data_IF_719066794794
#
_entry.id   IF_719066794794
#
_cell.length_a   1.000
_cell.length_b   1.000
_cell.length_c   1.000
_cell.angle_alpha   90.00
_cell.angle_beta   90.00
_cell.angle_gamma   90.00
#
_symmetry.space_group_name_H-M   'P 1'
#
loop_
_entity.id
_entity.type
_entity.pdbx_description
1 polymer ?
#
# COMPACT_ATOMS: atom_id res chain seq x y z
N UNK A 1 -35.04 -2.13 -35.33
CA UNK A 1 -34.65 -3.62 -34.41
C UNK A 1 -33.43 -3.33 -33.41
N UNK A 2 -33.48 -3.08 -32.36
CA UNK A 2 -32.41 -3.21 -31.38
C UNK A 2 -31.73 -4.14 -31.01
N UNK A 3 -31.25 -4.56 -31.62
CA UNK A 3 -30.47 -6.14 -30.54
C UNK A 3 -29.86 -5.48 -29.47
N UNK A 4 -30.13 -6.21 -28.28
CA UNK A 4 -29.50 -5.95 -26.46
C UNK A 4 -28.35 -6.96 -26.50
N UNK A 5 -27.35 -7.04 -27.05
CA UNK A 5 -26.60 -7.77 -26.50
C UNK A 5 -25.96 -7.90 -24.84
N UNK A 6 -27.62 -8.60 -24.05
CA UNK A 6 -27.43 -9.52 -22.66
C UNK A 6 -26.05 -10.46 -23.20
N UNK A 7 -24.59 -9.50 -21.78
CA UNK A 7 -23.74 -10.59 -21.91
C UNK A 7 -24.06 -12.11 -20.99
N UNK A 8 -23.26 -12.75 -21.38
CA UNK A 8 -23.78 -14.29 -21.16
C UNK A 8 -23.76 -13.86 -19.87
N UNK A 9 -24.67 -14.94 -18.68
CA UNK A 9 -24.51 -15.09 -17.52
C UNK A 9 -23.11 -15.15 -16.67
N UNK A 10 -22.42 -15.99 -17.31
CA UNK A 10 -20.90 -16.61 -16.84
C UNK A 10 -20.21 -15.57 -17.58
N UNK A 11 -19.73 -14.59 -17.99
CA UNK A 11 -19.26 -13.20 -17.96
C UNK A 11 -19.84 -12.60 -16.81
N UNK A 12 -20.83 -12.14 -16.96
CA UNK A 12 -21.22 -11.41 -15.62
C UNK A 12 -20.50 -11.79 -14.08
N UNK A 13 -20.71 -13.29 -14.02
CA UNK A 13 -20.32 -13.90 -12.83
C UNK A 13 -18.94 -13.78 -12.62
N UNK A 14 -18.03 -13.65 -13.44
CA UNK A 14 -16.41 -13.83 -13.73
C UNK A 14 -16.35 -12.82 -12.80
N UNK A 15 -16.95 -11.25 -13.93
CA UNK A 15 -17.21 -10.04 -13.45
C UNK A 15 -17.34 -10.05 -12.09
N UNK A 16 -18.40 -10.56 -11.52
CA UNK A 16 -19.13 -9.94 -9.84
C UNK A 16 -17.82 -10.70 -9.50
N UNK A 17 -17.21 -11.42 -9.98
CA UNK A 17 -16.39 -12.59 -8.74
C UNK A 17 -14.96 -11.71 -8.80
N UNK A 18 -14.56 -11.17 -9.91
CA UNK A 18 -13.53 -10.14 -9.82
C UNK A 18 -13.42 -8.79 -9.41
N UNK A 19 -14.77 -8.52 -9.03
CA UNK A 19 -15.16 -6.78 -8.13
C UNK A 19 -15.08 -7.67 -6.66
N UNK A 20 -15.42 -8.36 -6.32
CA UNK A 20 -15.65 -8.73 -4.98
C UNK A 20 -14.49 -9.12 -4.47
N UNK A 21 -13.09 -9.97 -5.57
CA UNK A 21 -12.45 -10.16 -4.93
C UNK A 21 -11.50 -9.02 -4.65
N UNK A 22 -11.17 -7.81 -5.90
CA UNK A 22 -11.05 -6.31 -5.31
C UNK A 22 -11.40 -5.52 -4.60
N UNK A 23 -12.82 -6.16 -4.17
CA UNK A 23 -12.88 -5.07 -3.24
C UNK A 23 -13.24 -5.89 -1.51
N UNK A 24 -12.87 -7.00 -1.35
CA UNK A 24 -12.25 -7.55 -0.56
C UNK A 24 -10.86 -7.73 0.15
N UNK A 25 -10.19 -7.38 -1.26
CA UNK A 25 -8.70 -7.03 -1.10
C UNK A 25 -8.57 -5.55 -0.72
N UNK A 26 -9.08 -4.96 -1.47
CA UNK A 26 -9.30 -3.25 -0.63
C UNK A 26 -9.75 -3.07 0.36
N UNK A 27 -10.54 -4.28 1.24
CA UNK A 27 -10.92 -3.63 2.61
C UNK A 27 -10.04 -4.50 3.79
N UNK A 28 -8.88 -5.33 3.19
CA UNK A 28 -8.61 -6.31 3.64
C UNK A 28 -6.51 -5.57 3.34
N UNK A 29 -6.84 -4.45 2.41
CA UNK A 29 -5.32 -3.15 3.19
C UNK A 29 -5.38 -2.46 3.94
N UNK A 30 -4.39 -2.74 4.86
CA UNK A 30 -3.98 -2.00 5.99
C UNK A 30 -4.84 -0.52 5.81
N UNK A 31 -5.76 0.23 6.93
CA UNK A 31 -6.08 1.58 6.90
C UNK A 31 -5.69 1.80 8.18
N UNK A 32 -4.70 2.80 8.50
CA UNK A 32 -3.97 3.41 9.59
C UNK A 32 -3.14 4.38 8.84
N UNK A 33 -2.86 5.38 9.56
CA UNK A 33 -1.15 5.96 9.49
C UNK A 33 -0.11 5.54 10.02
N UNK A 34 0.79 5.11 8.82
CA UNK A 34 2.24 4.44 9.70
C UNK A 34 3.05 5.91 9.61
N UNK A 35 4.25 5.69 10.44
CA UNK A 35 4.68 6.97 10.94
C UNK A 35 5.82 5.74 11.20
N UNK A 36 7.16 7.12 10.38
CA UNK A 36 8.28 6.11 10.35
C UNK A 36 9.31 7.27 11.08
N UNK A 37 10.24 6.45 11.51
CA UNK A 37 11.03 7.10 12.20
C UNK A 37 12.23 6.62 11.49
N UNK A 38 13.88 7.42 11.79
CA UNK A 38 15.07 7.05 11.68
C UNK A 38 15.80 7.50 12.85
N UNK A 39 16.65 5.63 13.22
CA UNK A 39 17.17 5.33 14.04
C UNK A 39 18.26 5.14 14.00
N UNK A 40 19.44 5.74 14.24
CA UNK A 40 20.97 5.10 14.15
C UNK A 40 21.10 4.36 12.65
N UNK A 41 20.79 5.25 11.23
CA UNK A 41 21.05 4.93 10.12
C UNK A 41 19.62 3.70 9.46
N UNK A 42 19.16 3.61 10.45
CA UNK A 42 18.07 2.61 10.21
C UNK A 42 16.15 2.88 10.40
N UNK A 43 16.01 2.61 9.43
CA UNK A 43 14.86 3.36 9.59
C UNK A 43 13.42 1.87 9.93
N UNK A 44 12.79 2.59 10.96
CA UNK A 44 11.85 1.91 11.94
C UNK A 44 10.36 2.43 11.52
N UNK A 45 9.17 1.35 11.56
CA UNK A 45 8.24 1.93 10.90
C UNK A 45 6.68 1.57 12.01
N UNK A 46 5.69 2.48 12.45
CA UNK A 46 5.11 1.92 13.61
C UNK A 46 3.95 2.78 13.13
N UNK A 47 2.64 1.21 13.17
CA UNK A 47 1.31 1.87 12.66
C UNK A 47 0.82 2.71 13.66
N UNK A 48 0.03 3.84 13.42
CA UNK A 48 -1.13 4.30 14.73
C UNK A 48 -2.58 3.72 14.27
N UNK A 49 -2.77 3.02 15.50
CA UNK A 49 -4.48 2.64 15.39
C UNK A 49 -5.48 3.98 15.50
N UNK A 50 -6.49 3.50 14.91
CA UNK A 50 -7.62 4.46 14.71
C UNK A 50 -7.96 5.03 16.23
N UNK A 51 -7.85 4.46 17.47
CA UNK A 51 -7.14 5.25 18.79
C UNK A 51 -6.57 5.93 19.25
N UNK A 52 -5.66 6.20 18.07
CA UNK A 52 -4.65 6.83 18.48
C UNK A 52 -3.11 6.35 19.20
N UNK A 53 -3.18 5.14 19.86
CA UNK A 53 -2.55 4.01 20.28
C UNK A 53 -1.66 3.79 19.03
N UNK A 54 -0.06 4.39 19.49
CA UNK A 54 0.77 3.23 18.39
C UNK A 54 1.18 2.22 18.65
N UNK A 55 1.15 1.26 17.30
CA UNK A 55 1.65 -0.10 17.59
C UNK A 55 3.37 -0.26 17.90
N UNK A 56 3.67 -1.35 18.15
CA UNK A 56 5.15 -1.26 18.05
C UNK A 56 5.95 -0.99 16.87
N UNK A 57 7.10 -0.45 17.25
CA UNK A 57 8.04 -0.06 16.00
C UNK A 57 8.40 -1.62 15.75
N UNK A 58 8.44 -1.53 14.62
CA UNK A 58 8.67 -2.65 13.01
C UNK A 58 10.00 -1.80 12.81
N UNK A 59 10.81 -2.97 12.09
CA UNK A 59 11.91 -2.89 11.08
C UNK A 59 11.19 -2.49 9.76
N UNK A 60 11.51 -1.25 8.90
CA UNK A 60 11.45 -0.45 7.88
C UNK A 60 12.32 -1.05 6.69
N UNK A 61 11.90 -1.50 5.60
CA UNK A 61 12.80 -2.10 4.55
C UNK A 61 12.39 -1.57 3.20
N UNK A 62 13.29 -0.87 2.29
CA UNK A 62 12.30 -0.94 1.58
C UNK A 62 13.54 -2.22 -0.10
N UNK A 63 12.55 -2.76 -0.52
CA UNK A 63 12.76 -3.62 -1.56
C UNK A 63 12.80 -3.38 -3.03
N UNK A 64 11.51 -2.19 -3.26
CA UNK A 64 11.50 -1.56 -4.82
C UNK A 64 11.73 -0.20 -4.44
N UNK A 65 12.16 0.31 -5.15
CA UNK A 65 12.14 2.07 -5.16
C UNK A 65 12.37 2.41 -6.94
N UNK A 66 10.51 2.42 -7.32
CA UNK A 66 10.26 2.84 -8.66
C UNK A 66 10.36 4.09 -8.43
N UNK A 67 10.43 4.87 -10.24
CA UNK A 67 9.59 6.28 -10.28
C UNK A 67 8.43 6.20 -9.54
N UNK A 68 7.20 5.83 -10.01
CA UNK A 68 5.91 5.78 -9.21
C UNK A 68 5.97 4.55 -8.05
N UNK A 69 6.48 3.71 -7.78
CA UNK A 69 5.79 2.27 -7.03
C UNK A 69 6.82 2.30 -5.79
N UNK A 70 6.54 2.25 -4.54
CA UNK A 70 7.53 1.87 -3.64
C UNK A 70 6.88 0.76 -3.02
N UNK A 71 7.87 -0.29 -2.70
CA UNK A 71 7.45 -2.11 -2.11
C UNK A 71 8.72 -1.84 -0.73
N UNK A 72 8.13 -1.58 -0.03
CA UNK A 72 8.11 -1.29 1.62
C UNK A 72 7.98 -2.90 2.09
N UNK A 73 8.73 -3.60 3.43
CA UNK A 73 8.69 -4.65 4.05
C UNK A 73 8.40 -4.05 5.41
N UNK A 74 7.33 -3.63 6.10
CA UNK A 74 7.15 -3.59 7.72
C UNK A 74 6.72 -4.77 8.56
N UNK A 75 7.84 -4.70 9.12
CA UNK A 75 8.15 -6.06 9.99
C UNK A 75 7.96 -7.40 9.70
N UNK A 76 7.81 -7.56 8.54
CA UNK A 76 7.71 -8.86 7.46
C UNK A 76 6.64 -8.71 6.80
N UNK A 77 5.53 -7.75 6.51
CA UNK A 77 4.50 -7.69 5.47
C UNK A 77 5.07 -6.76 4.43
N UNK A 78 4.91 -7.25 3.48
CA UNK A 78 5.19 -6.59 2.17
C UNK A 78 3.77 -5.63 1.60
N UNK A 79 4.27 -3.80 1.38
CA UNK A 79 3.60 -3.19 1.65
C UNK A 79 3.74 -2.39 0.29
N UNK A 80 2.88 -2.43 -1.11
CA UNK A 80 2.94 -1.44 -2.08
C UNK A 80 2.50 -0.08 -1.91
N UNK A 81 2.99 0.62 -2.37
CA UNK A 81 2.76 2.25 -1.80
C UNK A 81 2.50 2.72 -3.13
N UNK A 82 1.59 3.09 -4.08
CA UNK A 82 1.13 3.86 -4.87
C UNK A 82 0.99 5.06 -4.50
N UNK A 83 1.07 6.59 -6.04
CA UNK A 83 1.90 7.63 -5.73
C UNK A 83 0.52 8.45 -5.48
N UNK A 84 -0.38 7.79 -5.67
CA UNK A 84 -2.07 8.45 -4.77
C UNK A 84 -2.80 8.07 -3.57
N UNK A 85 -2.02 7.00 -2.91
CA UNK A 85 -2.17 6.48 -1.62
C UNK A 85 -1.72 7.40 -0.79
N UNK A 86 -1.02 8.52 -0.61
CA UNK A 86 0.03 9.41 0.22
C UNK A 86 0.26 10.74 -0.46
N UNK A 87 -0.25 11.50 0.04
CA UNK A 87 -0.27 13.19 -0.32
C UNK A 87 1.85 13.20 -1.08
N UNK A 88 1.25 14.00 -2.23
CA UNK A 88 2.80 14.11 -2.55
C UNK A 88 4.14 14.90 -1.83
N UNK A 89 3.63 15.16 -1.03
CA UNK A 89 4.91 15.86 0.20
C UNK A 89 5.53 14.76 1.10
N UNK A 90 4.45 13.70 1.31
CA UNK A 90 4.95 12.60 1.93
C UNK A 90 5.59 11.24 1.49
N UNK A 91 5.05 11.38 0.01
CA UNK A 91 5.90 10.34 -0.72
C UNK A 91 7.56 10.98 -1.21
N UNK A 92 7.67 12.24 -1.50
CA UNK A 92 8.54 12.69 -1.80
C UNK A 92 9.77 12.97 -0.57
N UNK A 93 9.07 12.91 0.72
CA UNK A 93 9.53 12.61 1.80
C UNK A 93 10.52 11.24 2.18
N UNK A 94 9.69 10.51 2.14
CA UNK A 94 9.40 8.74 2.10
C UNK A 94 10.49 8.34 0.65
N UNK A 95 10.53 8.83 -0.04
CA UNK A 95 11.89 8.61 -1.29
C UNK A 95 12.88 9.43 -0.62
N UNK A 96 12.98 10.56 -0.40
CA UNK A 96 14.27 10.80 0.05
C UNK A 96 14.95 9.99 1.14
N UNK A 97 14.26 9.60 2.68
CA UNK A 97 14.58 9.15 3.06
C UNK A 97 15.30 7.54 2.41
N UNK A 98 14.71 6.70 1.86
CA UNK A 98 14.67 5.65 1.47
C UNK A 98 16.18 5.57 0.43
N UNK A 99 16.02 7.10 -0.41
CA UNK A 99 17.12 6.94 -1.64
C UNK A 99 18.73 7.27 -0.65
N UNK A 100 18.43 7.11 0.47
CA UNK A 100 20.11 7.53 1.35
C UNK A 100 20.83 5.99 0.41
N UNK A 101 22.01 6.58 -0.24
CA UNK A 101 23.02 5.35 -0.89
C UNK A 101 23.66 4.65 0.09
N UNK A 102 23.23 3.60 0.80
CA UNK A 102 24.07 2.97 1.89
C UNK A 102 23.60 1.38 1.63
N UNK A 103 23.10 0.70 0.74
CA UNK A 103 23.35 -1.26 0.37
C UNK A 103 23.82 -0.72 -0.79
#
# INVERSE_FOLDING_TARGET
>A
MGLTFAPPPLVLAVWLLLLAAVALHARAQPKGALSIQTLDEVLYARWIKACGEPYDAVLLRCHYLGPWLLGLDVGGARLWLWPDSVSAQDHRALRRLLHRPGR
#
